data_IF_847715464129
#
_entry.id   IF_847715464129
#
_cell.length_a   1.000
_cell.length_b   1.000
_cell.length_c   1.000
_cell.angle_alpha   90.00
_cell.angle_beta   90.00
_cell.angle_gamma   90.00
#
_symmetry.space_group_name_H-M   'P 1'
#
loop_
_entity.id
_entity.type
_entity.pdbx_description
1 polymer ?
#
# COMPACT_ATOMS: atom_id res chain seq x y z
N UNK A 1 21.02 9.55 13.58
CA UNK A 1 19.65 9.53 12.70
C UNK A 1 18.43 10.00 13.51
N UNK A 2 18.31 10.90 13.14
CA UNK A 2 17.60 12.43 13.76
C UNK A 2 15.79 11.85 14.00
N UNK A 3 15.09 11.44 15.01
CA UNK A 3 13.40 11.59 15.04
C UNK A 3 12.99 12.84 15.00
N UNK A 4 12.57 13.57 13.88
CA UNK A 4 11.44 14.75 14.01
C UNK A 4 9.99 14.01 14.47
N UNK A 5 9.98 14.37 15.84
CA UNK A 5 8.65 13.79 16.31
C UNK A 5 7.55 15.23 15.35
N UNK A 6 6.70 14.41 14.87
CA UNK A 6 5.42 15.45 14.48
C UNK A 6 4.37 14.76 14.19
N UNK A 7 3.08 14.46 14.80
CA UNK A 7 1.63 14.47 14.97
C UNK A 7 1.69 13.13 14.86
N UNK A 8 1.93 11.64 15.91
CA UNK A 8 1.03 11.07 15.89
C UNK A 8 0.72 9.65 14.23
N UNK A 9 0.68 10.14 13.13
CA UNK A 9 1.24 9.66 12.04
C UNK A 9 2.36 9.54 11.51
N UNK A 10 2.75 8.37 11.83
CA UNK A 10 3.94 7.59 11.19
C UNK A 10 3.80 8.46 9.45
N UNK A 11 4.56 9.41 8.90
CA UNK A 11 4.95 9.50 8.11
C UNK A 11 5.41 8.17 7.34
N UNK A 12 4.81 7.69 6.19
CA UNK A 12 5.72 6.82 5.79
C UNK A 12 7.10 6.85 4.50
N UNK A 13 7.77 7.00 5.23
CA UNK A 13 8.80 7.47 4.42
C UNK A 13 8.50 6.84 3.06
N UNK A 14 8.67 8.17 1.89
CA UNK A 14 8.46 7.86 0.78
C UNK A 14 8.85 6.29 0.05
N UNK A 15 9.81 5.97 0.04
CA UNK A 15 10.82 4.65 -0.07
C UNK A 15 9.74 2.95 -0.32
N UNK A 16 8.12 3.34 0.90
CA UNK A 16 7.30 2.25 0.61
C UNK A 16 6.21 2.67 -0.11
N UNK A 17 6.02 3.46 -0.46
CA UNK A 17 4.60 4.24 -1.39
C UNK A 17 4.62 3.79 -2.62
N UNK A 18 3.46 3.11 -3.31
CA UNK A 18 3.37 2.55 -4.53
C UNK A 18 2.01 3.82 -5.02
N UNK A 19 2.12 4.41 -5.92
CA UNK A 19 0.91 5.03 -6.44
C UNK A 19 0.04 4.03 -7.57
N UNK A 20 -1.15 4.13 -7.33
CA UNK A 20 -2.32 3.29 -8.08
C UNK A 20 -2.43 4.74 -9.20
N UNK A 21 -3.04 5.99 -8.74
CA UNK A 21 -3.42 6.80 -9.57
C UNK A 21 -2.83 8.12 -8.73
N UNK A 22 -3.02 9.22 -9.33
CA UNK A 22 -2.72 10.58 -8.95
C UNK A 22 -2.88 10.80 -6.90
N UNK A 23 -4.56 10.11 -6.87
CA UNK A 23 -4.87 10.52 -5.21
C UNK A 23 -4.76 9.09 -4.44
N UNK A 24 -4.43 8.00 -4.94
CA UNK A 24 -4.35 6.74 -4.18
C UNK A 24 -3.22 6.06 -4.50
N UNK A 25 -2.72 5.67 -3.39
CA UNK A 25 -1.28 5.19 -3.19
C UNK A 25 -1.41 4.07 -1.88
N UNK A 26 -0.48 2.67 -2.45
CA UNK A 26 -0.32 2.06 -1.47
C UNK A 26 0.58 2.04 -0.28
N UNK A 27 0.61 1.92 0.78
CA UNK A 27 1.58 1.80 1.87
C UNK A 27 1.94 0.23 2.33
N UNK A 28 3.48 0.25 2.46
CA UNK A 28 3.80 -1.16 2.27
C UNK A 28 4.62 -1.14 4.19
N UNK A 29 4.07 -1.75 4.81
CA UNK A 29 4.37 -1.93 6.30
C UNK A 29 4.87 -3.59 6.46
N UNK A 30 6.36 -3.85 6.45
CA UNK A 30 6.38 -5.56 6.01
C UNK A 30 6.33 -6.41 7.35
N UNK A 31 6.91 -5.43 8.52
CA UNK A 31 6.72 -5.99 9.80
C UNK A 31 5.07 -5.76 10.74
N UNK A 32 4.22 -5.18 9.80
CA UNK A 32 2.73 -5.39 10.41
C UNK A 32 2.22 -6.78 9.88
N UNK A 33 1.12 -7.00 11.47
CA UNK A 33 -0.09 -7.80 10.62
C UNK A 33 -0.58 -7.70 9.59
N UNK A 34 -0.74 -6.34 9.01
CA UNK A 34 -1.79 -5.29 8.31
C UNK A 34 -0.52 -5.01 7.40
N UNK A 35 0.46 -5.39 6.37
CA UNK A 35 1.49 -5.25 6.07
C UNK A 35 1.19 -4.27 4.76
N UNK A 36 -0.01 -4.27 4.08
CA UNK A 36 -0.59 -3.60 3.06
C UNK A 36 -1.53 -2.72 3.54
N UNK A 37 -1.83 -1.29 3.24
CA UNK A 37 -2.61 0.03 3.57
C UNK A 37 -2.70 0.38 2.41
N UNK A 38 -4.22 1.05 1.84
CA UNK A 38 -4.15 1.66 1.10
C UNK A 38 -4.87 3.26 1.13
N UNK A 39 -4.47 4.00 0.74
CA UNK A 39 -4.95 5.44 1.12
C UNK A 39 -5.11 6.55 0.03
N UNK A 40 -6.14 7.50 0.46
CA UNK A 40 -6.52 8.14 -0.66
C UNK A 40 -5.90 9.75 -0.23
N UNK A 41 -5.42 10.57 -0.96
CA UNK A 41 -4.92 11.88 -0.55
C UNK A 41 -5.84 12.55 -1.75
N UNK A 42 -7.31 13.59 -0.94
CA UNK A 42 -8.01 13.99 -1.74
C UNK A 42 -7.68 15.62 -1.21
N UNK A 43 -7.28 16.48 -1.72
CA UNK A 43 -7.31 18.10 -1.56
C UNK A 43 -6.67 18.14 -0.15
N UNK A 44 -5.65 17.32 0.48
CA UNK A 44 -4.97 17.30 1.18
C UNK A 44 -5.78 16.89 2.94
N UNK A 45 -6.79 15.98 1.94
CA UNK A 45 -7.31 15.00 2.83
C UNK A 45 -6.72 13.42 3.27
N UNK A 46 -5.99 13.12 3.62
CA UNK A 46 -5.28 11.49 3.60
C UNK A 46 -6.48 11.04 4.65
N UNK A 47 -6.83 9.92 4.32
CA UNK A 47 -7.35 8.56 4.79
C UNK A 47 -7.53 7.43 4.03
N UNK A 48 -7.34 6.84 5.18
CA UNK A 48 -6.97 5.21 5.17
C UNK A 48 -8.29 4.55 4.37
N UNK A 49 -8.30 4.04 2.84
CA UNK A 49 -9.54 3.12 2.38
C UNK A 49 -9.35 1.93 3.00
N UNK A 50 -8.59 0.84 3.09
CA UNK A 50 -8.16 -0.14 3.25
C UNK A 50 -7.02 -0.80 4.28
N UNK A 51 -6.84 -1.94 4.19
CA UNK A 51 -5.31 -2.77 4.66
C UNK A 51 -5.72 -4.14 4.86
N UNK A 52 -4.94 -4.83 4.45
CA UNK A 52 -4.95 -6.06 4.29
C UNK A 52 -3.22 -7.13 4.65
N UNK A 53 -3.44 -7.79 4.97
CA UNK A 53 -2.08 -9.15 5.15
C UNK A 53 -1.97 -9.57 3.43
N UNK A 54 -1.04 -8.91 3.04
CA UNK A 54 -0.88 -9.08 2.00
C UNK A 54 0.03 -10.26 1.84
N UNK A 55 1.12 -10.42 2.90
CA UNK A 55 1.91 -11.74 2.87
C UNK A 55 1.34 -12.61 2.71
N UNK A 56 0.21 -13.12 3.30
CA UNK A 56 -0.13 -14.23 3.37
C UNK A 56 -1.48 -14.38 3.05
N UNK A 57 -1.87 -13.32 2.12
CA UNK A 57 -3.24 -13.41 1.40
C UNK A 57 -3.40 -12.70 -0.34
N UNK A 58 -1.96 -13.23 -0.38
CA UNK A 58 -1.82 -12.51 -1.84
C UNK A 58 -2.73 -12.94 -2.87
N UNK A 59 -3.05 -14.06 -3.13
CA UNK A 59 -4.11 -15.10 -4.31
C UNK A 59 -5.33 -14.02 -4.39
N UNK A 60 -5.85 -12.85 -3.12
CA UNK A 60 -7.06 -12.27 -3.36
C UNK A 60 -6.64 -10.94 -3.25
N UNK A 61 -5.45 -10.73 -3.42
CA UNK A 61 -4.98 -9.12 -4.12
C UNK A 61 -5.53 -8.29 -5.14
N UNK A 62 -5.50 -9.11 -6.36
CA UNK A 62 -6.73 -8.29 -6.94
C UNK A 62 -8.04 -7.71 -7.05
N UNK A 63 -8.68 -8.97 -6.45
CA UNK A 63 -10.02 -8.33 -5.89
C UNK A 63 -9.98 -7.69 -4.65
N UNK A 64 -8.81 -7.64 -3.57
CA UNK A 64 -9.12 -6.76 -2.81
C UNK A 64 -9.04 -4.46 -3.53
N UNK A 65 -7.94 -4.84 -4.47
CA UNK A 65 -7.48 -3.37 -4.96
C UNK A 65 -8.93 -3.32 -6.40
N UNK A 66 -9.73 -3.95 -6.69
CA UNK A 66 -10.35 -3.65 -7.71
C UNK A 66 -11.83 -3.36 -7.00
N UNK A 67 -12.13 -3.74 -5.54
CA UNK A 67 -12.95 -3.31 -4.85
C UNK A 67 -12.62 -1.66 -4.41
N UNK A 68 -11.53 -1.24 -4.34
CA UNK A 68 -11.38 0.50 -3.98
C UNK A 68 -10.96 1.23 -5.34
N UNK A 69 -10.46 0.61 -6.35
CA UNK A 69 -10.11 1.46 -7.41
C UNK A 69 -11.02 0.32 -8.48
N UNK A 70 -12.30 0.98 -9.04
CA UNK A 70 -12.75 -0.07 -9.80
C UNK A 70 -12.31 0.60 -11.11
N UNK A 71 -11.68 1.38 -11.57
CA UNK A 71 -11.07 1.85 -12.59
C UNK A 71 -9.75 1.17 -13.49
N UNK A 72 -9.54 0.28 -12.47
CA UNK A 72 -7.66 -0.40 -12.51
C UNK A 72 -8.39 -1.45 -13.54
N UNK A 73 -7.00 -1.53 -14.03
CA UNK A 73 -6.93 -2.99 -15.06
C UNK A 73 -6.50 -4.06 -14.78
N UNK A 74 -6.41 -5.31 -14.72
CA UNK A 74 -5.63 -6.03 -14.49
C UNK A 74 -4.15 -6.35 -14.79
N UNK A 75 -3.51 -5.77 -15.75
CA UNK A 75 -2.24 -5.50 -16.21
C UNK A 75 -1.72 -4.48 -15.07
N UNK A 76 -2.35 -3.38 -14.72
CA UNK A 76 -2.01 -2.22 -13.90
C UNK A 76 -1.65 -3.08 -12.08
N UNK A 77 -3.18 -3.71 -11.89
CA UNK A 77 -2.49 -4.61 -10.57
C UNK A 77 -1.60 -5.54 -10.77
N UNK A 78 -1.44 -6.07 -11.92
CA UNK A 78 -0.44 -7.27 -11.99
C UNK A 78 1.43 -6.50 -11.71
N UNK A 79 1.22 -5.21 -12.30
CA UNK A 79 2.40 -4.37 -11.70
C UNK A 79 2.63 -4.04 -10.85
N UNK A 80 1.45 -3.41 -10.28
CA UNK A 80 1.49 -3.21 -8.74
C UNK A 80 1.72 -4.37 -7.92
N UNK A 81 1.65 -5.44 -8.00
CA UNK A 81 2.09 -6.71 -7.35
C UNK A 81 3.22 -7.41 -7.78
N UNK A 82 3.82 -7.06 -8.46
CA UNK A 82 5.62 -6.79 -8.86
C UNK A 82 5.71 -5.95 -8.31
N UNK A 83 5.50 -4.70 -7.94
CA UNK A 83 6.38 -3.96 -7.22
C UNK A 83 6.42 -4.14 -5.64
N UNK A 84 5.20 -5.05 -5.17
CA UNK A 84 5.00 -5.41 -3.95
C UNK A 84 5.42 -6.50 -3.47
N UNK A 85 5.56 -7.55 -4.38
CA UNK A 85 6.36 -8.68 -3.94
C UNK A 85 7.75 -8.65 -3.14
N UNK A 86 9.12 -7.86 -3.72
CA UNK A 86 10.04 -7.25 -3.18
C UNK A 86 10.25 -7.28 -1.83
N UNK A 87 9.37 -6.61 -1.28
CA UNK A 87 9.37 -6.26 -0.26
C UNK A 87 9.17 -7.52 1.58
N UNK A 88 8.37 -8.27 0.37
CA UNK A 88 7.93 -10.29 0.96
C UNK A 88 8.67 -10.90 0.63
N UNK A 89 9.22 -11.37 -0.23
CA UNK A 89 9.86 -12.64 -0.85
C UNK A 89 11.26 -12.47 -0.39
N UNK A 90 12.00 -11.85 0.69
CA UNK A 90 13.24 -12.33 1.91
C UNK A 90 12.74 -12.99 2.65
N UNK A 91 12.37 -14.05 2.09
CA UNK A 91 12.54 -15.46 3.28
C UNK A 91 13.85 -16.36 2.53
N UNK A 92 15.14 -16.09 2.98
CA UNK A 92 16.00 -17.15 2.97
C UNK A 92 16.27 -18.10 4.24
#
# INVERSE_FOLDING_TARGET
MQILEADGVLEPTKLNQIWINDHIYIAILPESAYNLEVWENTTGKIHRMARMDYKYHRDTFAGFIYRLCPDINLMQIHSLQKQINPFFDLEV
#
